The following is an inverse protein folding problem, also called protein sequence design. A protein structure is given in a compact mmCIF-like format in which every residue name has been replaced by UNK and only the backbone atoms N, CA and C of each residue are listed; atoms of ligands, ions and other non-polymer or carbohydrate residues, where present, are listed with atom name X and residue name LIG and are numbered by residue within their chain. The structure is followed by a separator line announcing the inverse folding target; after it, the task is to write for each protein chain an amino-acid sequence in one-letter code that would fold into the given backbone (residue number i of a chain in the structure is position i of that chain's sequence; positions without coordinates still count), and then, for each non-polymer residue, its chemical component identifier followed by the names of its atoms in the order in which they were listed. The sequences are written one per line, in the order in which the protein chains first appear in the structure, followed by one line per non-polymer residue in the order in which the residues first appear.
data_IF_052304500952
#
_entry.id   IF_052304500952
#
_cell.length_a   1.000
_cell.length_b   1.000
_cell.length_c   1.000
_cell.angle_alpha   90.00
_cell.angle_beta   90.00
_cell.angle_gamma   90.00
#
_symmetry.space_group_name_H-M   'P 1'
#
loop_
_entity.id
_entity.type
_entity.pdbx_description
1 polymer ?
#
# COMPACT_ATOMS: atom_id res chain seq x y z
N UNK A 1 5.51 -9.26 24.67
CA UNK A 1 4.45 -8.47 24.98
C UNK A 1 3.34 -9.14 25.48
N UNK A 2 2.00 -8.31 25.87
CA UNK A 2 0.51 -8.69 25.52
C UNK A 2 -0.11 -8.91 23.74
N UNK A 3 -0.84 -9.75 23.68
CA UNK A 3 -1.21 -9.68 22.45
C UNK A 3 -1.81 -8.36 21.58
N UNK A 4 -0.85 -7.88 21.29
CA UNK A 4 -1.63 -6.35 20.30
C UNK A 4 -2.97 -6.51 19.35
N UNK A 5 -3.54 -5.45 20.07
CA UNK A 5 -4.63 -5.48 18.54
C UNK A 5 -4.35 -5.26 17.11
N UNK A 6 -5.33 -5.42 16.49
CA UNK A 6 -5.21 -5.87 14.98
C UNK A 6 -5.25 -4.20 14.65
N UNK A 7 -4.23 -3.91 13.44
CA UNK A 7 -3.73 -2.35 13.36
C UNK A 7 -3.79 -2.52 11.76
N UNK A 8 -4.42 -1.66 11.38
CA UNK A 8 -4.46 -1.29 9.12
C UNK A 8 -4.57 0.17 9.13
N UNK A 9 -3.26 0.24 8.51
CA UNK A 9 -2.81 1.75 8.34
C UNK A 9 -3.16 1.45 6.74
N UNK A 10 -3.80 2.34 6.19
CA UNK A 10 -4.67 2.53 4.79
C UNK A 10 -3.53 3.98 4.27
N UNK A 11 -2.95 3.41 3.11
CA UNK A 11 -2.04 4.43 2.32
C UNK A 11 -2.42 4.88 1.25
N UNK A 12 -3.02 5.38 1.39
CA UNK A 12 -3.94 6.15 -0.24
C UNK A 12 -3.62 6.93 -1.64
N UNK A 13 -2.96 6.29 -2.74
CA UNK A 13 -2.46 7.29 -3.83
C UNK A 13 -3.49 8.12 -3.97
N UNK A 14 -3.48 9.36 -3.77
CA UNK A 14 -4.49 10.33 -4.60
C UNK A 14 -3.96 11.40 -5.06
N UNK A 15 -3.19 11.18 -6.78
CA UNK A 15 -2.81 11.49 -7.77
C UNK A 15 -3.81 11.66 -8.32
N UNK A 16 -3.73 12.28 -10.11
CA UNK A 16 -4.65 12.62 -10.98
C UNK A 16 -5.23 11.08 -11.33
N UNK A 17 -4.36 9.72 -10.99
CA UNK A 17 -4.71 8.73 -11.82
C UNK A 17 -5.99 7.97 -11.02
N UNK A 18 -5.22 8.04 -10.20
CA UNK A 18 -6.20 7.38 -8.94
C UNK A 18 -7.53 8.19 -8.70
N UNK A 19 -7.71 9.61 -8.85
CA UNK A 19 -8.65 10.57 -7.90
C UNK A 19 -9.35 10.33 -9.67
N UNK A 20 -9.41 10.20 -10.79
CA UNK A 20 -9.91 10.07 -11.89
C UNK A 20 -10.69 8.76 -12.27
N UNK A 21 -9.97 7.74 -11.73
CA UNK A 21 -10.18 6.63 -11.58
C UNK A 21 -11.74 6.16 -10.94
N UNK A 22 -12.26 6.71 -9.96
CA UNK A 22 -13.45 6.82 -9.29
C UNK A 22 -13.20 5.67 -8.23
N UNK A 23 -11.86 5.05 -7.76
CA UNK A 23 -11.24 4.07 -6.65
C UNK A 23 -11.45 4.87 -5.56
N UNK A 24 -11.13 6.05 -5.39
CA UNK A 24 -11.14 6.39 -3.56
C UNK A 24 -12.81 6.36 -3.33
N UNK A 25 -13.75 6.13 -4.20
CA UNK A 25 -15.24 6.15 -3.53
C UNK A 25 -15.11 4.69 -3.19
N UNK A 26 -15.05 3.71 -3.84
CA UNK A 26 -15.29 2.08 -3.51
C UNK A 26 -14.12 1.97 -2.57
N UNK A 27 -13.19 2.30 -2.29
CA UNK A 27 -12.20 2.25 -0.83
C UNK A 27 -12.92 2.89 0.66
N UNK A 28 -13.10 4.33 -0.17
CA UNK A 28 -13.75 4.77 1.28
C UNK A 28 -15.29 4.33 1.73
N UNK A 29 -16.24 3.79 0.27
CA UNK A 29 -17.30 2.70 1.32
C UNK A 29 -17.14 1.83 1.99
N UNK A 30 -16.30 0.88 1.20
CA UNK A 30 -16.19 -0.42 1.40
C UNK A 30 -15.47 -0.78 2.86
N UNK A 31 -14.55 0.99 3.32
CA UNK A 31 -13.99 0.69 5.11
C UNK A 31 -15.01 1.11 5.61
N UNK A 32 -15.81 2.00 5.22
CA UNK A 32 -16.94 2.64 5.93
C UNK A 32 -18.39 1.34 6.52
N UNK A 33 -18.27 0.27 5.48
CA UNK A 33 -19.21 -0.92 5.39
C UNK A 33 -18.85 -1.56 6.89
N UNK A 34 -17.63 -1.18 7.19
CA UNK A 34 -16.82 -2.25 8.21
C UNK A 34 -16.76 -2.00 9.64
N UNK A 35 -16.98 0.09 9.65
CA UNK A 35 -17.35 0.64 10.73
C UNK A 35 -18.33 -0.14 11.93
N UNK A 36 -17.86 -0.36 13.21
CA UNK A 36 -19.21 -1.10 14.00
C UNK A 36 -20.84 -0.31 13.63
N UNK A 37 -20.67 0.81 13.57
CA UNK A 37 -22.40 1.34 13.34
C UNK A 37 -23.07 0.78 12.29
N UNK A 38 -22.49 0.48 11.20
CA UNK A 38 -22.85 -0.05 9.71
C UNK A 38 -22.68 -1.50 9.64
N UNK A 39 -22.20 -2.34 10.45
CA UNK A 39 -22.10 -3.86 10.54
C UNK A 39 -23.70 -4.63 10.68
N UNK A 40 -24.10 -4.97 9.88
CA UNK A 40 -25.49 -5.57 9.75
C UNK A 40 -25.21 -6.70 10.85
N UNK A 41 -26.07 -6.50 11.88
CA UNK A 41 -26.19 -7.53 13.05
C UNK A 41 -26.46 -9.63 12.25
N UNK A 42 -26.63 -9.84 11.30
CA UNK A 42 -26.77 -11.24 10.93
C UNK A 42 -25.20 -11.74 10.10
N UNK A 43 -24.49 -10.21 9.97
CA UNK A 43 -23.02 -10.65 9.43
C UNK A 43 -22.03 -10.10 9.64
N UNK A 44 -21.49 -10.78 10.48
CA UNK A 44 -20.17 -10.57 11.16
C UNK A 44 -18.95 -10.15 10.85
N UNK A 45 -18.79 -9.42 9.55
CA UNK A 45 -17.52 -8.59 8.93
C UNK A 45 -17.86 -7.39 9.26
N UNK A 46 -17.22 -7.40 10.28
CA UNK A 46 -17.01 -5.91 11.42
C UNK A 46 -15.18 -6.03 11.36
N UNK A 47 -14.90 -4.82 11.87
CA UNK A 47 -13.84 -4.35 12.87
C UNK A 47 -13.96 -4.72 14.29
N UNK A 48 -13.26 -5.34 14.84
CA UNK A 48 -12.95 -5.87 16.14
C UNK A 48 -12.54 -4.40 17.27
N UNK A 49 -14.01 -4.79 17.93
CA UNK A 49 -13.65 -3.50 19.35
C UNK A 49 -12.01 -2.93 19.56
N UNK A 50 -10.82 -3.73 19.49
CA UNK A 50 -9.89 -3.61 19.79
C UNK A 50 -8.77 -2.57 18.35
N UNK A 51 -9.50 -2.66 17.68
CA UNK A 51 -8.91 -2.72 15.74
C UNK A 51 -8.27 -1.22 15.97
N UNK A 52 -7.14 -1.01 15.68
CA UNK A 52 -6.42 0.29 15.26
C UNK A 52 -6.50 0.90 14.15
N UNK A 53 -7.39 1.88 13.51
CA UNK A 53 -7.27 2.26 12.26
C UNK A 53 -6.24 3.35 12.37
N UNK A 54 -5.43 3.92 11.19
CA UNK A 54 -5.12 5.09 10.70
C UNK A 54 -5.33 5.70 8.67
N UNK A 55 -5.65 6.41 8.43
CA UNK A 55 -5.57 6.67 7.13
C UNK A 55 -4.64 7.63 6.65
N UNK A 56 -3.76 7.50 5.43
CA UNK A 56 -2.97 8.81 4.97
C UNK A 56 -3.07 8.44 3.73
N UNK A 57 -2.94 9.88 3.00
CA UNK A 57 -3.19 10.03 1.47
C UNK A 57 -1.54 10.36 0.53
N UNK A 58 -1.36 10.10 -0.06
CA UNK A 58 -0.17 10.60 -0.93
C UNK A 58 -0.11 10.76 -2.58
N UNK A 59 0.26 11.92 -2.69
CA UNK A 59 0.56 12.55 -4.13
C UNK A 59 2.09 13.03 -4.23
N UNK A 60 2.51 13.54 -4.77
CA UNK A 60 4.01 15.05 -4.77
C UNK A 60 3.91 14.74 -2.91
N UNK A 61 3.20 14.95 -2.23
CA UNK A 61 3.49 15.18 -0.68
C UNK A 61 2.66 13.96 0.35
N UNK A 62 2.70 14.24 1.72
CA UNK A 62 2.34 13.01 2.24
C UNK A 62 1.06 14.18 3.12
N UNK A 63 -0.06 13.05 3.67
CA UNK A 63 -1.52 13.93 4.12
C UNK A 63 -0.95 13.22 5.58
N UNK A 64 -1.27 13.94 6.73
CA UNK A 64 -1.50 13.06 7.64
C UNK A 64 -3.40 13.37 8.21
N UNK A 65 -4.08 12.83 8.89
CA UNK A 65 -5.44 12.90 9.40
C UNK A 65 -5.53 12.62 10.76
N UNK A 66 -6.15 13.70 11.31
CA UNK A 66 -6.42 13.84 13.09
C UNK A 66 -7.41 13.16 13.01
N UNK A 67 -7.49 12.02 13.54
CA UNK A 67 -8.66 11.21 13.85
C UNK A 67 -8.91 11.29 15.50
N UNK A 68 -8.82 12.04 16.17
CA UNK A 68 -8.95 11.81 17.66
C UNK A 68 -10.77 12.25 17.47
N UNK A 69 -11.07 11.88 18.59
CA UNK A 69 -12.72 11.44 18.70
C UNK A 69 -13.49 12.66 19.08
N UNK A 70 -12.60 13.55 19.58
CA UNK A 70 -12.81 14.71 20.08
C UNK A 70 -13.37 16.25 18.91
N UNK A 71 -12.62 15.67 18.08
CA UNK A 71 -12.67 16.91 16.88
C UNK A 71 -13.83 16.99 15.89
N UNK A 72 -14.89 18.31 15.94
CA UNK A 72 -15.75 18.86 15.52
C UNK A 72 -15.77 18.91 13.99
N UNK A 73 -14.62 18.77 13.71
CA UNK A 73 -13.91 19.18 12.03
C UNK A 73 -12.98 18.22 11.95
N UNK A 74 -12.46 17.33 10.57
CA UNK A 74 -11.38 17.10 9.95
C UNK A 74 -10.35 17.94 10.23
N UNK A 75 -9.47 17.34 10.50
CA UNK A 75 -8.02 18.14 10.47
C UNK A 75 -6.75 17.13 9.67
N UNK A 76 -6.46 17.79 8.43
CA UNK A 76 -5.49 17.44 7.37
C UNK A 76 -4.13 18.21 8.07
N UNK A 77 -3.23 17.93 7.60
CA UNK A 77 -1.79 17.88 7.97
C UNK A 77 -0.83 17.41 6.66
N UNK A 78 -0.06 18.42 5.92
CA UNK A 78 0.51 18.05 4.71
C UNK A 78 1.93 18.43 4.91
N UNK A 79 2.65 17.03 4.61
CA UNK A 79 4.26 16.77 5.22
C UNK A 79 4.69 17.75 3.56
N UNK A 80 4.78 18.87 2.95
CA UNK A 80 5.49 18.85 1.81
C UNK A 80 6.96 18.36 1.25
N UNK A 81 7.57 18.31 2.27
CA UNK A 81 9.64 17.93 2.82
C UNK A 81 9.47 16.42 2.43
N UNK A 82 9.81 15.91 1.65
CA UNK A 82 9.67 14.22 1.52
C UNK A 82 11.07 13.96 1.72
N UNK A 83 12.39 14.82 1.98
CA UNK A 83 13.64 14.23 2.52
C UNK A 83 13.62 13.70 3.54
N UNK A 84 12.78 15.18 4.53
CA UNK A 84 13.08 14.81 5.73
C UNK A 84 11.62 14.28 6.37
N UNK A 85 11.10 13.15 6.25
CA UNK A 85 9.70 12.85 6.54
C UNK A 85 9.94 12.83 7.76
N UNK A 86 8.91 13.47 8.63
CA UNK A 86 8.29 13.67 10.35
C UNK A 86 6.87 13.00 10.58
N UNK A 87 6.73 13.03 11.43
CA UNK A 87 5.28 12.72 11.82
C UNK A 87 4.31 14.07 12.71
N UNK A 88 3.67 14.64 11.99
CA UNK A 88 3.57 15.74 12.74
C UNK A 88 2.74 15.23 13.76
N UNK A 89 1.80 14.49 14.06
CA UNK A 89 1.25 14.02 15.30
C UNK A 89 1.84 13.00 15.95
N UNK A 90 2.20 13.03 17.17
CA UNK A 90 2.97 11.99 17.79
C UNK A 90 1.83 10.67 18.39
N UNK A 91 0.96 11.39 18.41
CA UNK A 91 -0.77 10.45 18.74
C UNK A 91 -1.96 11.03 17.58
N UNK A 92 -3.12 10.07 18.29
CA UNK A 92 -4.01 10.53 17.49
C UNK A 92 -4.07 10.24 15.80
N UNK A 93 -3.19 9.32 15.35
CA UNK A 93 -2.85 8.93 13.78
C UNK A 93 -3.76 7.32 13.42
N UNK A 94 -3.18 6.61 14.79
CA UNK A 94 -3.69 5.47 14.80
C UNK A 94 -4.46 5.49 16.22
N UNK A 95 -6.20 5.14 15.82
CA UNK A 95 -7.49 5.46 17.03
C UNK A 95 -7.78 4.17 16.82
N UNK A 96 -8.56 3.65 18.07
CA UNK A 96 -9.75 2.94 18.43
C UNK A 96 -10.89 2.89 17.01
N UNK A 97 -11.32 2.13 15.96
CA UNK A 97 -12.69 2.12 15.20
C UNK A 97 -13.91 2.30 16.24
N UNK A 98 -13.57 1.84 17.19
CA UNK A 98 -15.27 2.03 18.24
C UNK A 98 -15.44 3.24 18.81
N UNK A 99 -14.54 3.58 19.06
CA UNK A 99 -13.78 5.35 20.02
C UNK A 99 -14.16 5.88 19.05
N UNK A 100 -13.63 6.38 17.47
CA UNK A 100 -13.62 7.26 16.93
C UNK A 100 -14.44 7.38 15.92
N UNK A 101 -15.24 6.29 15.90
CA UNK A 101 -15.88 5.61 14.00
C UNK A 101 -16.57 6.84 13.26
N UNK A 102 -17.12 8.32 14.37
CA UNK A 102 -17.83 9.29 13.53
C UNK A 102 -16.80 9.85 12.94
N UNK A 103 -15.45 10.23 13.43
CA UNK A 103 -14.73 10.82 12.64
C UNK A 103 -13.69 10.50 11.32
N UNK A 104 -13.77 8.92 11.97
CA UNK A 104 -13.29 7.90 10.43
C UNK A 104 -14.12 7.99 9.45
N UNK A 105 -15.54 8.28 9.45
CA UNK A 105 -16.60 7.76 9.24
C UNK A 105 -17.13 9.31 8.30
N UNK A 106 -17.05 10.59 9.17
CA UNK A 106 -16.91 11.98 8.15
C UNK A 106 -15.47 12.12 7.15
N UNK A 107 -14.13 11.53 7.59
CA UNK A 107 -13.18 11.72 6.76
C UNK A 107 -13.58 10.84 5.25
N UNK A 108 -13.81 9.70 5.63
CA UNK A 108 -14.28 8.56 4.41
C UNK A 108 -15.28 9.46 3.55
N UNK A 109 -16.48 10.12 4.37
CA UNK A 109 -17.06 10.36 3.35
C UNK A 109 -17.07 12.02 2.83
N UNK A 110 -15.46 12.50 3.24
CA UNK A 110 -15.31 13.51 2.63
C UNK A 110 -14.05 13.42 1.49
N UNK A 111 -13.53 11.95 1.83
CA UNK A 111 -11.86 11.90 1.43
C UNK A 111 -11.94 12.22 -0.65
N UNK A 112 -12.19 11.62 -1.20
CA UNK A 112 -13.14 11.85 -2.37
C UNK A 112 -13.42 13.19 -2.75
N UNK A 113 -14.29 13.67 -2.26
CA UNK A 113 -14.17 15.20 -2.47
C UNK A 113 -13.55 16.26 -2.53
N UNK A 114 -12.50 15.82 -0.88
CA UNK A 114 -11.42 16.18 -0.89
C UNK A 114 -10.07 16.77 -1.52
N UNK A 115 -9.93 15.22 -2.80
CA UNK A 115 -9.11 15.17 -3.89
C UNK A 115 -9.37 15.30 -5.10
N UNK A 116 -10.95 15.37 -5.48
CA UNK A 116 -11.62 15.66 -6.77
C UNK A 116 -10.85 16.18 -7.74
N UNK A 117 -10.40 17.36 -7.30
CA UNK A 117 -9.68 18.46 -8.47
C UNK A 117 -8.03 18.14 -8.17
N UNK A 118 -7.43 17.34 -7.70
CA UNK A 118 -6.15 17.32 -8.03
C UNK A 118 -5.79 16.90 -9.19
N UNK A 119 -4.70 17.54 -9.74
CA UNK A 119 -4.05 17.42 -11.07
C UNK A 119 -2.43 16.90 -11.01
N UNK A 120 -2.18 16.19 -9.61
CA UNK A 120 -1.11 16.41 -9.36
C UNK A 120 -0.77 14.89 -9.79
N UNK A 121 0.73 14.50 -10.74
CA UNK A 121 1.06 12.89 -11.15
C UNK A 121 2.17 12.80 -10.40
N UNK A 122 2.89 13.98 -10.02
CA UNK A 122 4.07 12.93 -9.25
C UNK A 122 3.28 12.13 -8.09
N UNK A 123 4.47 11.07 -7.64
CA UNK A 123 4.26 10.34 -6.63
C UNK A 123 5.12 9.66 -5.67
N UNK A 124 5.06 9.85 -4.74
CA UNK A 124 6.53 9.85 -3.79
C UNK A 124 5.89 8.88 -2.53
N UNK A 125 5.38 7.39 -3.35
CA UNK A 125 4.97 6.43 -2.58
C UNK A 125 6.14 5.67 -1.51
N UNK A 126 7.31 6.16 -1.93
CA UNK A 126 8.87 5.73 -0.95
C UNK A 126 8.61 6.43 -0.01
N UNK A 127 8.60 7.39 0.18
CA UNK A 127 8.39 8.78 1.70
C UNK A 127 6.85 8.34 2.53
N UNK A 128 6.42 7.80 1.54
CA UNK A 128 4.74 7.60 1.98
C UNK A 128 4.63 6.39 2.55
N UNK A 129 5.65 5.31 2.30
CA UNK A 129 5.58 4.50 3.22
C UNK A 129 7.32 4.14 4.30
N UNK A 130 7.90 4.90 4.18
CA UNK A 130 8.66 4.97 5.49
C UNK A 130 7.52 6.27 6.31
N UNK A 131 7.00 7.10 5.86
CA UNK A 131 5.95 7.74 7.36
C UNK A 131 4.75 6.39 7.60
N UNK A 132 4.34 5.45 7.47
CA UNK A 132 3.81 4.36 7.66
C UNK A 132 4.54 3.46 8.35
N UNK A 133 5.48 3.41 8.21
CA UNK A 133 6.58 2.62 9.23
C UNK A 133 6.90 3.11 9.98
N UNK A 134 7.04 4.49 10.00
CA UNK A 134 7.19 5.64 11.65
C UNK A 134 6.01 5.01 12.08
N UNK A 135 4.78 5.05 12.03
CA UNK A 135 3.82 5.13 12.79
C UNK A 135 3.30 3.43 13.42
N UNK A 136 3.64 2.06 12.46
CA UNK A 136 3.73 1.00 12.49
C UNK A 136 4.36 0.51 13.07
N UNK A 137 5.67 1.08 13.36
CA UNK A 137 7.00 0.52 13.92
C UNK A 137 6.69 -0.24 15.69
N UNK A 138 5.77 0.65 16.50
CA UNK A 138 5.79 1.05 17.60
C UNK A 138 4.84 -0.57 18.18
N UNK A 139 3.87 -0.75 17.07
CA UNK A 139 2.98 -1.71 17.31
C UNK A 139 3.10 -2.81 16.29
N UNK A 140 3.33 -2.86 15.49
CA UNK A 140 2.81 -3.98 13.90
C UNK A 140 1.86 -3.80 13.56
N UNK A 141 1.62 -3.89 12.45
CA UNK A 141 0.11 -4.10 11.96
C UNK A 141 0.34 -4.59 10.21
N UNK A 142 -0.55 -4.33 9.49
CA UNK A 142 -1.12 -4.35 8.26
C UNK A 142 -1.30 -3.31 7.59
N UNK A 143 0.03 -2.66 6.64
CA UNK A 143 -0.34 -1.54 5.71
C UNK A 143 -0.99 -2.37 3.92
N UNK A 144 -1.69 -1.83 4.12
CA UNK A 144 -2.41 -1.37 2.82
C UNK A 144 -2.27 -0.53 2.24
N UNK A 145 -1.33 -0.59 1.30
CA UNK A 145 -1.36 0.34 -0.03
C UNK A 145 -2.00 0.02 -1.30
N UNK A 146 -2.28 1.22 -1.45
CA UNK A 146 -3.10 1.26 -2.67
C UNK A 146 -2.55 2.45 -3.90
N UNK A 147 -1.91 1.74 -4.98
CA UNK A 147 -1.46 2.32 -5.77
C UNK A 147 -1.81 2.96 -7.47
N UNK A 148 -1.76 4.26 -7.75
CA UNK A 148 -2.56 3.76 -9.48
C UNK A 148 -1.15 4.49 -10.42
N UNK A 149 -0.62 5.34 -9.74
CA UNK A 149 0.43 5.59 -10.13
C UNK A 149 1.89 5.08 -9.72
N UNK A 150 2.88 5.47 -10.89
CA UNK A 150 4.64 5.17 -10.51
C UNK A 150 4.89 5.90 -9.84
N UNK A 151 5.63 5.10 -8.62
CA UNK A 151 6.61 5.90 -7.86
C UNK A 151 8.15 6.70 -8.24
N UNK A 152 7.75 8.12 -8.76
CA UNK A 152 8.48 9.04 -9.47
C UNK A 152 9.40 9.72 -8.90
N UNK A 153 8.85 10.52 -7.47
CA UNK A 153 9.95 11.08 -7.03
C UNK A 153 10.45 10.79 -5.49
N UNK A 154 10.99 11.00 -4.73
CA UNK A 154 11.65 11.10 -3.52
C UNK A 154 12.53 9.51 -3.30
N UNK A 155 12.29 8.74 -2.08
CA UNK A 155 13.24 7.47 -1.90
C UNK A 155 12.55 6.07 -3.03
N UNK A 156 12.58 4.85 -2.80
CA UNK A 156 12.11 4.27 -3.70
C UNK A 156 11.53 4.01 -4.77
N UNK A 157 11.73 5.37 -5.40
CA UNK A 157 11.62 5.36 -7.25
C UNK A 157 11.87 4.10 -7.91
N UNK A 158 10.64 3.89 -8.54
CA UNK A 158 10.56 3.26 -9.83
C UNK A 158 10.74 3.47 -11.67
N UNK A 159 11.63 3.28 -12.14
CA UNK A 159 11.87 3.40 -13.27
C UNK A 159 11.08 2.73 -14.59
N UNK A 160 10.64 3.17 -15.34
CA UNK A 160 10.08 2.18 -16.24
C UNK A 160 11.04 1.68 -17.46
N UNK A 161 12.41 2.77 -17.26
CA UNK A 161 13.25 2.27 -18.54
C UNK A 161 14.30 1.59 -17.67
N UNK A 162 14.14 0.19 -17.69
CA UNK A 162 14.91 -0.91 -17.57
C UNK A 162 16.32 -0.40 -18.41
N UNK A 163 17.24 0.05 -17.86
CA UNK A 163 18.39 -0.05 -18.81
C UNK A 163 18.99 -1.47 -18.72
N UNK A 164 19.37 -2.42 -19.80
CA UNK A 164 20.03 -3.78 -19.44
C UNK A 164 20.82 -3.55 -18.92
N UNK A 165 21.02 -4.48 -17.87
CA UNK A 165 21.82 -4.54 -16.61
C UNK A 165 23.21 -5.56 -17.43
N UNK A 166 24.39 -4.81 -17.73
CA UNK A 166 25.53 -5.49 -18.66
C UNK A 166 26.26 -6.70 -17.72
N UNK A 167 25.97 -7.39 -16.75
CA UNK A 167 25.73 -8.01 -15.95
C UNK A 167 24.56 -8.79 -15.27
N UNK A 168 23.96 -9.37 -16.41
CA UNK A 168 22.98 -10.37 -15.51
C UNK A 168 23.05 -11.46 -15.24
N UNK A 169 22.83 -12.08 -14.20
CA UNK A 169 23.41 -13.19 -13.85
C UNK A 169 22.97 -14.61 -14.47
N UNK A 170 22.24 -14.42 -15.57
CA UNK A 170 21.33 -15.43 -16.66
C UNK A 170 22.40 -15.08 -17.24
N UNK A 171 23.03 -14.43 -18.04
CA UNK A 171 23.56 -13.85 -19.55
C UNK A 171 25.03 -15.56 -19.71
N UNK A 172 25.52 -15.86 -18.60
CA UNK A 172 26.15 -17.02 -18.98
C UNK A 172 25.38 -18.27 -19.33
N UNK A 173 24.06 -18.47 -19.33
CA UNK A 173 23.43 -19.57 -19.10
C UNK A 173 22.68 -19.72 -20.71
N UNK A 174 22.81 -18.51 -21.21
CA UNK A 174 21.68 -18.25 -22.53
C UNK A 174 22.40 -17.46 -23.61
N UNK A 175 23.38 -16.91 -23.27
CA UNK A 175 24.42 -16.47 -24.57
C UNK A 175 24.82 -18.35 -25.33
N UNK A 176 24.50 -18.16 -26.23
CA UNK A 176 25.54 -19.35 -27.35
C UNK A 176 26.61 -18.78 -27.29
N UNK A 177 27.59 -19.75 -26.78
CA UNK A 177 28.90 -19.34 -27.51
C UNK A 177 29.20 -19.24 -29.12
N UNK A 178 28.21 -19.45 -29.70
CA UNK A 178 28.18 -18.96 -31.13
C UNK A 178 27.41 -18.09 -31.76
N UNK A 179 27.70 -16.42 -31.85
CA UNK A 179 27.38 -16.53 -33.25
C UNK A 179 28.08 -14.34 -32.81
N UNK A 180 28.34 -13.87 -33.57
CA UNK A 180 29.26 -12.35 -33.88
C UNK A 180 27.80 -11.44 -33.38
N UNK A 181 26.73 -11.80 -33.85
CA UNK A 181 25.40 -10.38 -33.13
C UNK A 181 24.73 -10.37 -32.41
N UNK A 182 25.16 -8.95 -31.69
CA UNK A 182 24.62 -8.59 -30.67
C UNK A 182 23.05 -8.29 -30.35
N UNK A 183 22.85 -9.64 -30.72
CA UNK A 183 20.93 -9.57 -31.08
C UNK A 183 21.21 -10.44 -29.23
N UNK A 184 20.22 -9.63 -28.36
CA UNK A 184 20.32 -10.38 -27.14
C UNK A 184 19.11 -11.18 -27.20
N UNK A 185 19.16 -12.13 -26.79
CA UNK A 185 18.49 -13.67 -26.50
C UNK A 185 17.08 -13.33 -25.54
N UNK A 186 15.45 -13.25 -26.88
CA UNK A 186 14.57 -12.94 -26.15
C UNK A 186 13.61 -13.45 -24.94
N UNK A 187 14.29 -14.68 -24.51
CA UNK A 187 14.21 -14.96 -23.46
C UNK A 187 15.02 -14.56 -22.10
N UNK A 188 16.45 -14.37 -22.17
CA UNK A 188 16.86 -13.28 -21.42
C UNK A 188 16.45 -12.26 -21.06
N UNK A 189 15.88 -11.86 -21.59
CA UNK A 189 15.51 -10.45 -21.70
C UNK A 189 13.77 -10.35 -20.91
N UNK A 190 13.45 -11.65 -21.08
CA UNK A 190 11.91 -11.52 -20.11
C UNK A 190 12.30 -11.81 -18.84
N UNK A 191 13.35 -12.71 -18.56
CA UNK A 191 13.79 -13.30 -17.23
C UNK A 191 14.33 -12.02 -16.39
N UNK A 192 15.16 -11.51 -17.43
CA UNK A 192 15.63 -9.59 -16.53
C UNK A 192 14.30 -9.12 -16.77
N UNK A 193 13.37 -8.92 -16.98
CA UNK A 193 11.95 -8.29 -16.89
C UNK A 193 11.28 -8.34 -15.47
N UNK A 194 11.97 -10.16 -15.66
CA UNK A 194 10.57 -10.50 -14.42
C UNK A 194 11.31 -10.40 -13.09
N UNK A 195 12.43 -10.08 -12.95
CA UNK A 195 14.06 -9.85 -12.00
C UNK A 195 13.70 -8.24 -11.30
N UNK A 196 13.30 -8.39 -9.97
CA UNK A 196 13.34 -6.74 -9.55
C UNK A 196 14.51 -5.82 -9.95
N UNK A 197 14.25 -4.52 -9.94
CA UNK A 197 15.66 -3.96 -10.91
C UNK A 197 16.16 -3.35 -9.55
N UNK A 198 16.17 -3.20 -8.77
CA UNK A 198 16.71 -3.15 -7.16
C UNK A 198 16.30 -3.98 -5.95
N UNK A 199 17.44 -3.96 -5.05
CA UNK A 199 16.79 -4.76 -3.58
C UNK A 199 16.56 -3.56 -2.47
N UNK A 200 16.09 -2.41 -3.27
CA UNK A 200 15.53 -1.39 -1.86
C UNK A 200 14.26 -1.75 -1.18
N UNK A 201 13.54 -2.79 -1.95
CA UNK A 201 11.81 -2.99 -1.42
C UNK A 201 12.15 -4.48 -0.67
N UNK A 202 13.42 -4.94 -1.28
CA UNK A 202 13.80 -6.33 -0.49
C UNK A 202 14.20 -5.59 1.09
N UNK A 203 14.99 -5.01 0.90
CA UNK A 203 15.58 -4.33 2.22
C UNK A 203 14.19 -3.94 3.07
N UNK A 204 13.62 -2.96 2.51
CA UNK A 204 12.24 -2.53 3.44
C UNK A 204 11.67 -3.50 3.83
N UNK A 205 11.41 -4.55 3.18
CA UNK A 205 10.55 -5.72 3.56
C UNK A 205 11.39 -6.70 4.96
N UNK A 206 12.49 -6.67 4.62
CA UNK A 206 13.01 -7.59 5.60
C UNK A 206 13.31 -6.36 6.69
N UNK A 207 13.46 -5.16 6.53
CA UNK A 207 13.61 -3.75 7.63
C UNK A 207 11.95 -3.75 8.45
N UNK A 208 10.82 -3.99 7.73
CA UNK A 208 9.75 -3.50 8.45
C UNK A 208 8.88 -4.99 8.82
N UNK A 209 9.56 -5.80 9.01
CA UNK A 209 8.85 -7.49 8.75
C UNK A 209 9.92 -7.69 10.93
N UNK A 210 10.96 -6.88 10.68
CA UNK A 210 11.33 -7.05 12.02
C UNK A 210 10.28 -6.17 13.16
N UNK A 211 9.74 -5.55 12.55
CA UNK A 211 8.36 -5.09 13.79
C UNK A 211 7.09 -5.57 13.36
N UNK A 212 7.11 -6.67 12.74
CA UNK A 212 5.83 -7.57 12.91
C UNK A 212 4.74 -6.44 11.67
N UNK A 213 5.13 -6.10 10.50
CA UNK A 213 4.63 -5.08 9.71
C UNK A 213 4.07 -6.02 8.47
N UNK A 214 2.85 -6.24 7.94
CA UNK A 214 3.23 -6.41 6.39
C UNK A 214 2.19 -5.69 5.70
N UNK A 215 3.09 -5.69 4.35
CA UNK A 215 2.27 -5.21 3.38
C UNK A 215 1.27 -5.43 2.36
N UNK A 216 0.17 -5.32 2.40
CA UNK A 216 -1.02 -5.39 1.09
C UNK A 216 -0.88 -4.23 -0.33
N UNK A 217 -0.80 -4.72 -1.43
CA UNK A 217 -0.72 -4.20 -2.57
C UNK A 217 -1.97 -3.85 -2.81
N UNK A 218 -2.77 -3.10 -3.31
CA UNK A 218 -4.05 -2.58 -4.31
C UNK A 218 -3.35 -2.26 -5.35
N UNK A 219 -2.85 -2.28 -6.67
CA UNK A 219 -1.60 -1.88 -7.39
C UNK A 219 -3.48 -1.58 -8.78
N UNK A 220 -3.15 -0.02 -9.05
CA UNK A 220 -4.63 -0.07 -10.18
C UNK A 220 -3.87 1.00 -11.55
N UNK A 221 -2.76 0.06 -12.17
CA UNK A 221 -1.66 0.61 -13.28
C UNK A 221 -2.84 1.57 -14.28
N UNK A 222 -2.60 2.83 -14.54
CA UNK A 222 -3.40 3.17 -16.15
C UNK A 222 -1.86 2.94 -17.26
N UNK A 223 -0.76 2.66 -16.76
CA UNK A 223 0.17 2.23 -17.98
C UNK A 223 1.24 1.12 -17.33
N UNK A 224 2.29 1.30 -17.75
CA UNK A 224 3.28 -0.01 -17.47
C UNK A 224 3.65 0.51 -15.56
N UNK A 225 3.60 -0.46 -14.57
CA UNK A 225 4.17 -0.18 -13.51
C UNK A 225 5.27 -1.08 -13.09
N UNK A 226 6.11 -0.94 -12.81
CA UNK A 226 7.23 -2.24 -12.61
C UNK A 226 7.06 -3.03 -11.32
N UNK A 227 6.03 -3.50 -11.16
CA UNK A 227 5.71 -4.18 -9.99
C UNK A 227 6.23 -5.33 -9.64
N UNK A 228 7.49 -5.78 -10.36
CA UNK A 228 8.72 -6.75 -10.15
C UNK A 228 8.98 -6.36 -9.56
N UNK A 229 9.74 -4.50 -9.04
CA UNK A 229 10.94 -3.82 -8.46
C UNK A 229 9.55 -3.82 -6.95
N UNK A 230 8.47 -3.61 -7.09
CA UNK A 230 7.84 -3.46 -5.98
C UNK A 230 7.15 -4.67 -5.00
N UNK A 231 6.98 -5.57 -5.62
CA UNK A 231 6.45 -7.08 -5.14
C UNK A 231 7.12 -7.85 -4.16
N UNK A 232 8.50 -7.68 -4.25
CA UNK A 232 9.70 -7.95 -2.90
C UNK A 232 8.93 -7.18 -1.42
N UNK A 233 8.73 -6.45 -1.41
CA UNK A 233 7.85 -5.77 -0.45
C UNK A 233 6.84 -6.45 -0.21
N UNK A 234 5.95 -6.65 -0.77
CA UNK A 234 4.65 -7.60 -0.49
C UNK A 234 4.60 -9.04 -0.29
N UNK A 235 5.53 -9.67 -1.04
CA UNK A 235 5.76 -10.95 -0.80
C UNK A 235 6.55 -11.51 0.45
N UNK A 236 7.67 -10.24 0.67
CA UNK A 236 8.65 -10.72 2.25
C UNK A 236 8.00 -10.16 3.02
N UNK A 237 7.47 -9.57 2.94
CA UNK A 237 6.35 -8.86 4.06
C UNK A 237 5.17 -10.26 4.49
N UNK A 238 4.84 -11.06 4.07
CA UNK A 238 3.70 -11.93 4.25
C UNK A 238 2.33 -11.24 3.52
N UNK A 239 2.46 -10.15 2.38
CA UNK A 239 1.34 -9.72 2.20
C UNK A 239 0.79 -10.28 0.83
N UNK A 240 -0.34 -9.49 0.28
CA UNK A 240 -0.95 -9.78 -0.96
C UNK A 240 -0.98 -8.96 -2.02
N UNK A 241 -0.95 -9.44 -3.40
CA UNK A 241 -1.24 -8.12 -4.39
C UNK A 241 -2.09 -8.62 -5.48
N UNK A 242 -3.27 -7.40 -5.43
CA UNK A 242 -4.19 -7.58 -6.01
C UNK A 242 -3.98 -6.23 -6.69
N UNK A 243 -4.22 -7.03 -8.50
CA UNK A 243 -3.95 -6.11 -9.66
C UNK A 243 -5.25 -5.76 -10.37
N UNK A 244 -5.44 -4.84 -10.70
CA UNK A 244 -6.61 -4.04 -11.87
C UNK A 244 -6.11 -3.49 -12.74
N UNK A 245 -5.48 -4.07 -14.24
CA UNK A 245 -4.71 -3.10 -14.62
C UNK A 245 -5.63 -1.99 -15.73
N UNK A 246 -5.33 -0.30 -16.21
CA UNK A 246 -6.66 0.07 -16.71
C UNK A 246 -8.06 0.19 -15.99
N UNK A 247 -7.95 0.33 -14.69
CA UNK A 247 -9.56 0.06 -13.60
C UNK A 247 -10.02 1.64 -13.99
N UNK A 248 -10.98 0.90 -14.14
CA UNK A 248 -12.33 1.43 -14.48
C UNK A 248 -13.43 1.09 -13.08
N UNK A 249 -13.99 2.24 -12.83
CA UNK A 249 -14.88 1.90 -11.82
C UNK A 249 -16.07 1.01 -12.05
N UNK A 250 -16.95 1.30 -13.33
CA UNK A 250 -18.02 0.73 -13.68
C UNK A 250 -17.78 -0.50 -14.14
N UNK A 251 -16.39 -1.40 -14.26
CA UNK A 251 -16.43 -2.67 -14.22
C UNK A 251 -15.73 -3.66 -12.55
N UNK A 252 -14.65 -2.56 -12.23
CA UNK A 252 -14.26 -2.93 -11.47
C UNK A 252 -14.62 -3.11 -9.60
N UNK A 253 -15.83 -2.37 -9.67
CA UNK A 253 -16.08 -1.81 -8.12
C UNK A 253 -16.40 -2.95 -7.48
N UNK A 254 -16.94 -3.61 -8.25
CA UNK A 254 -17.31 -4.82 -7.17
C UNK A 254 -16.91 -6.53 -6.93
N UNK A 255 -15.44 -6.47 -7.88
CA UNK A 255 -14.55 -6.73 -7.56
C UNK A 255 -13.60 -6.13 -6.47
N UNK A 256 -13.08 -4.93 -6.71
CA UNK A 256 -12.26 -3.96 -5.04
C UNK A 256 -12.96 -4.29 -3.90
N UNK A 257 -14.44 -3.85 -4.19
CA UNK A 257 -15.33 -4.18 -2.97
C UNK A 257 -14.90 -5.34 -2.52
N UNK A 258 -15.60 -6.21 -2.82
CA UNK A 258 -15.07 -7.74 -2.54
C UNK A 258 -13.91 -8.15 -1.89
N UNK A 259 -12.76 -8.09 -2.57
CA UNK A 259 -11.59 -8.28 -2.32
C UNK A 259 -11.01 -7.23 -1.41
N UNK A 260 -11.53 -6.12 -1.06
CA UNK A 260 -10.76 -5.42 0.32
C UNK A 260 -11.61 -5.75 1.57
N UNK A 261 -12.64 -6.27 0.74
CA UNK A 261 -13.50 -6.93 2.06
C UNK A 261 -12.91 -8.21 2.45
N UNK A 262 -12.63 -9.06 1.75
CA UNK A 262 -12.05 -10.08 2.14
C UNK A 262 -10.63 -9.74 3.05
N UNK A 263 -9.31 -9.16 2.29
CA UNK A 263 -8.72 -8.86 2.82
C UNK A 263 -8.91 -8.15 4.59
N UNK A 264 -9.71 -7.14 4.69
CA UNK A 264 -9.76 -7.18 6.08
C UNK A 264 -10.73 -7.31 7.14
N UNK A 265 -11.66 -8.60 6.39
CA UNK A 265 -12.48 -9.50 7.25
C UNK A 265 -11.62 -11.02 7.64
N UNK A 266 -10.82 -11.62 6.36
CA UNK A 266 -10.19 -12.61 6.85
C UNK A 266 -9.17 -12.92 7.96
N UNK A 267 -9.24 -14.02 8.76
CA UNK A 267 -8.45 -14.44 9.89
C UNK A 267 -7.00 -13.97 9.69
N UNK A 268 -6.55 -12.98 10.62
CA UNK A 268 -5.24 -13.26 10.30
C UNK A 268 -4.41 -13.31 11.84
N UNK A 269 -3.47 -14.38 12.01
CA UNK A 269 -2.60 -14.36 12.67
C UNK A 269 -1.44 -13.68 12.22
N UNK A 270 -1.71 -12.85 13.76
CA UNK A 270 -0.03 -11.50 13.52
C UNK A 270 0.98 -12.06 14.64
N UNK A 271 2.08 -11.56 14.09
CA UNK A 271 3.52 -12.20 14.68
C UNK A 271 3.59 -13.51 15.21
N UNK A 272 3.18 -13.90 13.62
CA UNK A 272 3.34 -15.90 13.80
C UNK A 272 4.77 -16.03 13.32
N UNK A 273 5.06 -17.08 13.40
CA UNK A 273 6.38 -18.14 13.10
C UNK A 273 5.73 -19.31 13.00
N UNK A 274 6.34 -19.58 11.65
CA UNK A 274 6.48 -21.36 11.05
C UNK A 274 7.77 -21.69 11.59
N UNK A 275 7.65 -23.57 12.23
CA UNK A 275 9.02 -24.28 12.11
C UNK A 275 8.28 -25.17 12.17
N UNK A 276 9.27 -26.22 10.94
CA UNK A 276 8.94 -27.21 10.95
C UNK A 276 10.27 -28.11 11.34
N UNK A 277 9.68 -29.05 11.98
CA UNK A 277 10.57 -30.11 12.39
C UNK A 277 10.52 -31.67 12.04
N UNK A 278 11.41 -32.27 11.60
CA UNK A 278 11.48 -33.74 10.77
C UNK A 278 11.95 -34.59 11.87
N UNK A 279 11.48 -35.95 11.81
CA UNK A 279 12.15 -36.99 12.68
C UNK A 279 13.14 -37.46 12.01
#
# INVERSE_FOLDING_TARGET
RPPQPPVYLFLIDVTVASVSSGLLDVICSTIKKLLPKNCDPNNKKCFDSRTLIGILTFDSTIHFYNLNCNLKHIQMMVVPDIQDVFIPLPEDILVNVSECQNVIENLLDNLSNMWRNNKITDNCAGNALKAAFMILKKIGGKLILFLSSIPNIGDLTVSLNREPKEKGKYKNIYTSNNSGNNVVDSKLREIELLTPYNNLYSELAQTITQYQISVDLFAFPSGSLDLTTIYPLVKNSGGSLYYYPQFNVHHYNEKLREELLYTLTTETAWESVMRIRIS
#
